data_IF_486328092524
#
_entry.id   IF_486328092524
#
_cell.length_a   1.000
_cell.length_b   1.000
_cell.length_c   1.000
_cell.angle_alpha   90.00
_cell.angle_beta   90.00
_cell.angle_gamma   90.00
#
_symmetry.space_group_name_H-M   'P 1'
#
loop_
_entity.id
_entity.type
_entity.pdbx_description
1 polymer ?
#
# COMPACT_ATOMS: atom_id res chain seq x y z
N UNK A 1 -12.47 -9.76 11.66
CA UNK A 1 -11.17 -9.86 10.65
C UNK A 1 -10.33 -8.76 10.71
N UNK A 2 -8.78 -9.27 11.28
CA UNK A 2 -7.81 -7.99 11.01
C UNK A 2 -7.46 -7.89 9.21
N UNK A 3 -7.48 -6.72 8.38
CA UNK A 3 -7.10 -6.90 7.09
C UNK A 3 -5.30 -6.49 7.49
N UNK A 4 -4.59 -7.78 7.91
CA UNK A 4 -3.38 -7.31 8.28
C UNK A 4 -2.44 -7.50 6.48
N UNK A 5 -1.72 -6.05 6.16
CA UNK A 5 -0.85 -6.20 5.05
C UNK A 5 0.34 -7.48 5.10
N UNK A 6 0.75 -8.00 4.51
CA UNK A 6 2.06 -9.03 4.00
C UNK A 6 2.60 -8.12 2.44
N UNK A 7 2.51 -7.82 1.53
CA UNK A 7 3.41 -7.02 0.91
C UNK A 7 2.27 -5.87 -0.23
N UNK A 8 2.93 -4.77 -0.55
CA UNK A 8 2.38 -4.03 -1.59
C UNK A 8 2.96 -4.14 -3.07
N UNK A 9 2.35 -4.08 -4.36
CA UNK A 9 2.41 -4.30 -5.33
C UNK A 9 1.89 -3.01 -6.06
N UNK A 10 2.47 -2.29 -7.41
CA UNK A 10 2.12 -1.76 -8.10
C UNK A 10 1.95 -1.88 -9.73
N UNK A 11 0.84 -1.25 -10.47
CA UNK A 11 1.11 -1.34 -11.75
C UNK A 11 0.49 0.20 -12.59
N UNK A 12 0.34 0.38 -13.79
CA UNK A 12 0.10 1.22 -14.14
C UNK A 12 -0.53 2.57 -13.62
N UNK A 13 -1.42 2.12 -12.86
CA UNK A 13 -2.93 2.77 -12.24
C UNK A 13 -3.41 2.13 -10.89
N UNK A 14 -2.83 0.70 -10.66
CA UNK A 14 -3.38 0.16 -9.59
C UNK A 14 -2.48 -0.50 -8.39
N UNK A 15 -2.57 -0.15 -7.17
CA UNK A 15 -2.06 -0.38 -6.22
C UNK A 15 -2.41 -2.00 -5.62
N UNK A 16 -1.94 -2.55 -5.22
CA UNK A 16 -1.93 -4.34 -5.53
C UNK A 16 -1.68 -4.61 -3.90
N UNK A 17 -2.41 -4.76 -2.67
CA UNK A 17 -2.53 -5.64 -1.37
C UNK A 17 -2.50 -7.11 -1.15
N UNK A 18 -1.25 -6.98 -0.70
CA UNK A 18 -1.82 -8.91 -0.37
C UNK A 18 -1.42 -8.60 1.24
N UNK A 19 -2.21 -9.88 1.57
CA UNK A 19 -3.43 -9.50 3.01
C UNK A 19 -2.76 -11.40 3.61
N UNK A 20 -2.16 -11.29 4.89
CA UNK A 20 -1.86 -12.29 5.55
C UNK A 20 -2.82 -13.66 5.40
N UNK A 21 -3.93 -13.09 4.98
CA UNK A 21 -5.04 -14.21 5.11
C UNK A 21 -5.39 -14.66 3.80
N UNK A 22 -4.11 -14.72 3.06
CA UNK A 22 -4.23 -14.95 1.42
C UNK A 22 -5.39 -14.22 0.47
N UNK A 23 -5.86 -13.26 0.94
CA UNK A 23 -6.28 -12.25 0.00
C UNK A 23 -6.03 -11.16 -0.54
N UNK A 24 -5.95 -10.83 -1.49
CA UNK A 24 -5.59 -9.48 -2.91
C UNK A 24 -6.16 -8.32 -2.62
N UNK A 25 -6.61 -7.61 -2.98
CA UNK A 25 -7.24 -6.11 -2.84
C UNK A 25 -6.39 -5.38 -4.14
N UNK A 26 -6.99 -4.78 -4.79
CA UNK A 26 -6.56 -3.76 -5.67
C UNK A 26 -7.15 -3.05 -5.72
N UNK A 27 -6.76 -1.62 -5.34
CA UNK A 27 -6.81 0.17 -5.08
C UNK A 27 -6.77 0.51 -6.23
N UNK A 28 -7.00 1.64 -6.50
CA UNK A 28 -6.98 2.78 -7.70
C UNK A 28 -5.57 3.52 -7.21
N UNK A 29 -4.92 3.88 -7.67
CA UNK A 29 -4.20 4.89 -7.49
C UNK A 29 -4.35 6.29 -7.70
N UNK A 30 -5.80 6.51 -8.48
CA UNK A 30 -5.91 7.70 -8.23
C UNK A 30 -6.89 8.12 -6.49
N UNK A 31 -7.06 6.93 -5.70
CA UNK A 31 -7.52 7.19 -4.46
C UNK A 31 -6.59 8.08 -3.44
N UNK A 32 -5.25 7.73 -3.93
CA UNK A 32 -4.27 8.29 -2.84
C UNK A 32 -3.16 9.04 -4.05
N UNK A 33 -3.86 10.68 -4.20
CA UNK A 33 -2.78 11.36 -4.96
C UNK A 33 -1.33 11.21 -4.42
N UNK A 34 -1.02 11.56 -3.73
CA UNK A 34 0.58 11.16 -3.31
C UNK A 34 0.92 9.76 -4.49
N UNK A 35 0.99 8.62 -4.35
CA UNK A 35 1.21 8.06 -4.73
C UNK A 35 1.01 7.65 -6.50
N UNK A 36 -0.19 8.25 -6.99
CA UNK A 36 -0.65 8.47 -8.21
C UNK A 36 0.71 9.43 -8.92
N UNK A 37 1.55 10.54 -8.16
CA UNK A 37 2.84 11.26 -8.41
C UNK A 37 3.72 10.63 -8.20
N UNK A 38 3.66 9.40 -7.10
CA UNK A 38 4.91 8.96 -6.48
C UNK A 38 5.64 8.56 -8.13
N UNK A 39 6.78 8.42 -8.21
CA UNK A 39 7.81 7.90 -9.33
C UNK A 39 7.95 6.18 -8.95
N UNK A 40 7.80 5.19 -10.19
CA UNK A 40 7.57 3.76 -9.95
C UNK A 40 8.68 3.20 -8.56
N UNK A 41 10.10 3.86 -8.56
CA UNK A 41 10.83 3.68 -6.95
C UNK A 41 10.38 4.05 -5.74
N UNK A 42 9.77 5.29 -5.71
CA UNK A 42 9.14 5.61 -4.62
C UNK A 42 7.71 5.06 -4.48
N UNK A 43 7.01 4.41 -5.28
CA UNK A 43 6.26 3.63 -4.38
C UNK A 43 6.82 2.17 -4.04
N UNK A 44 7.53 1.44 -4.80
CA UNK A 44 8.27 0.38 -4.51
C UNK A 44 9.00 0.46 -3.19
N UNK A 45 9.35 1.47 -2.68
CA UNK A 45 10.03 2.04 -1.22
C UNK A 45 8.97 2.03 -0.23
N UNK A 46 8.64 1.62 0.12
CA UNK A 46 6.97 1.24 1.24
C UNK A 46 8.00 0.33 2.01
N UNK A 47 7.34 0.78 3.44
CA UNK A 47 7.88 -0.11 5.02
C UNK A 47 6.57 -0.60 5.32
N UNK A 48 6.33 -1.99 6.19
CA UNK A 48 5.26 -2.45 7.02
C UNK A 48 5.49 -2.59 7.86
N UNK A 49 4.31 -1.64 8.80
CA UNK A 49 4.84 -2.12 10.36
C UNK A 49 4.02 -2.46 11.28
N UNK A 50 3.45 -3.02 12.87
CA UNK A 50 2.95 -3.49 13.49
C UNK A 50 2.64 -4.56 12.58
N UNK A 51 3.02 -5.37 12.14
CA UNK A 51 2.97 -6.85 11.41
C UNK A 51 1.96 -6.70 10.89
N UNK A 52 1.98 -5.51 9.81
CA UNK A 52 1.03 -5.46 8.99
C UNK A 52 0.04 -5.10 9.08
N UNK A 53 -0.23 -4.15 10.25
CA UNK A 53 -1.43 -3.43 10.43
C UNK A 53 -1.20 -1.45 9.90
N UNK A 54 -0.24 -1.13 9.23
CA UNK A 54 0.15 -0.36 8.92
C UNK A 54 1.52 0.00 7.62
N UNK A 55 1.01 0.75 6.60
CA UNK A 55 1.97 0.72 5.26
C UNK A 55 2.34 2.10 5.39
N UNK A 56 3.82 2.52 5.14
CA UNK A 56 4.21 4.01 4.89
C UNK A 56 5.75 4.09 3.87
N UNK A 57 5.28 5.43 3.60
CA UNK A 57 6.56 5.80 2.36
C UNK A 57 7.15 7.12 2.70
N UNK A 58 8.32 7.09 3.31
CA UNK A 58 9.12 7.69 4.12
C UNK A 58 9.24 9.21 3.08
N UNK A 59 9.20 8.88 1.62
CA UNK A 59 10.04 9.76 0.66
C UNK A 59 8.72 10.47 0.46
N UNK A 60 8.09 10.22 0.36
CA UNK A 60 6.44 11.12 0.35
C UNK A 60 5.09 11.40 1.51
N UNK A 61 6.08 11.00 2.47
CA UNK A 61 5.22 11.47 3.54
C UNK A 61 3.56 10.57 3.55
N UNK A 62 3.38 9.50 3.07
CA UNK A 62 2.29 8.88 2.98
C UNK A 62 2.08 7.84 4.10
N UNK A 63 0.78 7.87 4.80
CA UNK A 63 0.87 6.35 5.83
C UNK A 63 -0.90 6.14 5.74
N UNK A 64 -0.43 4.79 5.38
CA UNK A 64 -1.91 3.94 5.21
C UNK A 64 -2.46 2.89 5.66
N UNK A 65 -3.32 2.97 6.73
CA UNK A 65 -3.94 1.27 7.27
C UNK A 65 -4.48 0.96 6.44
N UNK A 66 -3.89 -0.55 6.04
CA UNK A 66 -4.83 -1.75 5.61
C UNK A 66 -6.16 -1.86 5.60
N UNK A 67 -7.04 -1.72 7.20
CA UNK A 67 -7.81 -1.76 8.01
C UNK A 67 -9.60 -0.75 7.17
N UNK A 68 -8.44 0.10 6.61
CA UNK A 68 -9.43 0.73 5.70
C UNK A 68 -9.25 0.70 4.61
N UNK A 69 -8.78 -0.40 3.77
CA UNK A 69 -8.79 -0.54 2.34
C UNK A 69 -9.99 -1.92 1.74
#
# INVERSE_FOLDING_TARGET
MSSLAKAVSFDANTMWVDFLDGRKLGVPLAYFPRLLNATPTQREHYQISGGGSGLHWDEIDLEIKPEVL
#
